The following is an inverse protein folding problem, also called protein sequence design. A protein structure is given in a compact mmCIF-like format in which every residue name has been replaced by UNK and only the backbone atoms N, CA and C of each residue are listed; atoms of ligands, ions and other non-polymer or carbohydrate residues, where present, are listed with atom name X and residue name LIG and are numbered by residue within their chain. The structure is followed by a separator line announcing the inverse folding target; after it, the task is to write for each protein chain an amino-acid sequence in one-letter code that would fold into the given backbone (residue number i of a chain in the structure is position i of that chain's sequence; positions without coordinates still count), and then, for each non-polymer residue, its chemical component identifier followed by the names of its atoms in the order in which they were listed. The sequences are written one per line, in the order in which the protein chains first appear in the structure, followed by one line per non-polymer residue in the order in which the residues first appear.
data_IF_168150881743
#
_entry.id   IF_168150881743
#
_cell.length_a   1.000
_cell.length_b   1.000
_cell.length_c   1.000
_cell.angle_alpha   90.00
_cell.angle_beta   90.00
_cell.angle_gamma   90.00
#
_symmetry.space_group_name_H-M   'P 1'
#
loop_
_entity.id
_entity.type
_entity.pdbx_description
1 polymer ?
#
# COMPACT_ATOMS: atom_id res chain seq x y z
N UNK A 1 -12.94 0.27 11.17
CA UNK A 1 -12.44 0.91 9.62
C UNK A 1 -12.20 1.81 9.91
N UNK A 2 -11.08 2.41 8.75
CA UNK A 2 -10.83 3.85 8.68
C UNK A 2 -11.03 4.77 7.16
N UNK A 3 -11.58 5.50 7.26
CA UNK A 3 -11.65 6.25 5.95
C UNK A 3 -10.78 7.30 5.81
N UNK A 4 -9.61 7.50 5.43
CA UNK A 4 -8.96 8.97 5.22
C UNK A 4 -9.05 9.40 4.11
N UNK A 5 -9.93 11.04 4.17
CA UNK A 5 -10.15 11.55 3.10
C UNK A 5 -9.46 12.80 2.69
N UNK A 6 -8.88 12.80 1.52
CA UNK A 6 -8.05 14.20 0.83
C UNK A 6 -9.05 15.24 0.90
N UNK A 7 -8.74 16.29 1.50
CA UNK A 7 -9.48 17.56 0.90
C UNK A 7 -8.96 18.69 0.38
N UNK A 8 -8.01 18.89 -0.37
CA UNK A 8 -7.35 19.26 -1.52
C UNK A 8 -7.52 18.71 -2.72
N UNK A 9 -8.29 19.70 -3.58
CA UNK A 9 -8.54 18.99 -5.18
C UNK A 9 -7.62 19.78 -5.73
N UNK A 10 -6.64 21.01 -5.29
CA UNK A 10 -5.32 21.20 -6.64
C UNK A 10 -4.39 20.12 -6.38
N UNK A 11 -4.13 19.16 -5.76
CA UNK A 11 -3.12 18.03 -5.98
C UNK A 11 -3.64 16.89 -6.71
N UNK A 12 -2.59 15.93 -6.94
CA UNK A 12 -3.03 14.97 -7.29
C UNK A 12 -3.33 13.98 -5.86
N UNK A 13 -3.83 12.87 -6.61
CA UNK A 13 -3.85 11.98 -4.87
C UNK A 13 -2.88 11.59 -4.56
N UNK A 14 -2.78 11.40 -3.04
CA UNK A 14 -1.62 10.70 -2.42
C UNK A 14 -1.88 9.93 -1.99
N UNK A 15 -2.10 8.43 -2.57
CA UNK A 15 -2.91 7.26 -1.56
C UNK A 15 -1.52 7.04 -0.45
N UNK A 16 0.02 6.77 -0.74
CA UNK A 16 0.76 6.75 0.41
C UNK A 16 0.54 7.64 1.86
N UNK A 17 0.13 8.64 1.58
CA UNK A 17 0.35 9.68 2.51
C UNK A 17 -0.75 9.15 3.41
N UNK A 18 -1.99 8.94 2.43
CA UNK A 18 -3.41 9.09 3.21
C UNK A 18 -3.32 7.16 3.88
N UNK A 19 -2.85 6.59 3.58
CA UNK A 19 -2.44 5.22 4.21
C UNK A 19 -1.51 5.19 5.70
N UNK A 20 -0.16 6.07 5.49
CA UNK A 20 0.33 6.31 6.41
C UNK A 20 -0.60 7.49 7.34
N UNK A 21 -1.52 8.41 7.29
CA UNK A 21 -2.32 8.76 7.79
C UNK A 21 -3.19 7.97 8.84
N UNK A 22 -3.65 7.02 7.85
CA UNK A 22 -5.07 5.76 8.59
C UNK A 22 -4.29 5.24 9.37
N UNK A 23 -2.52 4.91 9.46
CA UNK A 23 -2.13 4.10 10.40
C UNK A 23 -1.56 4.93 11.45
N UNK A 24 -1.15 5.62 11.41
CA UNK A 24 -1.02 6.69 12.80
C UNK A 24 -2.42 6.69 13.50
N UNK A 25 -3.20 7.05 13.02
CA UNK A 25 -4.65 7.01 13.80
C UNK A 25 -4.80 5.57 14.54
N UNK A 26 -4.81 4.81 13.42
CA UNK A 26 -5.42 3.19 14.17
C UNK A 26 -4.32 2.95 15.16
N UNK A 27 -3.19 3.40 15.27
CA UNK A 27 -1.84 2.97 16.02
C UNK A 27 -2.30 3.68 17.36
N UNK A 28 -3.20 4.72 17.46
CA UNK A 28 -3.58 5.67 18.75
C UNK A 28 -4.70 5.06 19.70
N UNK A 29 -5.64 3.82 18.52
CA UNK A 29 -6.47 3.37 19.29
C UNK A 29 -5.98 1.65 19.14
N UNK A 30 -4.43 1.58 19.51
CA UNK A 30 -3.99 0.14 19.84
C UNK A 30 -4.35 -1.27 18.65
N UNK A 31 -4.33 -0.26 17.77
CA UNK A 31 -4.73 -1.83 16.64
C UNK A 31 -3.29 -2.08 15.86
N UNK A 32 -2.95 -3.58 16.12
CA UNK A 32 -1.52 -4.20 15.55
C UNK A 32 -1.82 -4.91 14.35
N UNK A 33 -3.03 -5.08 13.67
CA UNK A 33 -2.75 -5.22 12.12
C UNK A 33 -3.47 -4.04 11.39
N UNK A 34 -2.70 -3.69 10.40
CA UNK A 34 -3.22 -2.72 9.64
C UNK A 34 -3.22 -3.49 7.68
N UNK A 35 -4.16 -3.32 7.77
CA UNK A 35 -4.87 -3.48 5.87
C UNK A 35 -4.82 -2.93 5.32
N UNK A 36 -4.08 -2.61 4.20
CA UNK A 36 -4.44 -1.66 3.10
C UNK A 36 -4.94 -2.40 2.13
N UNK A 37 -6.04 -1.50 1.78
CA UNK A 37 -7.27 -1.85 0.59
C UNK A 37 -7.90 -1.47 -0.42
N UNK A 38 -7.21 -1.77 -1.50
CA UNK A 38 -8.21 -0.86 -2.30
C UNK A 38 -9.81 -1.16 -2.51
N UNK A 39 -10.97 -0.17 -2.47
CA UNK A 39 -12.33 -0.47 -2.06
C UNK A 39 -12.41 -1.30 -3.66
N UNK A 40 -11.87 -1.36 -4.68
CA UNK A 40 -12.89 -1.89 -5.92
C UNK A 40 -12.38 -3.14 -5.66
N UNK A 41 -11.60 -4.24 -4.63
CA UNK A 41 -11.32 -5.53 -4.49
C UNK A 41 -11.84 -6.09 -3.58
N UNK A 42 -12.40 -6.82 -3.76
CA UNK A 42 -13.54 -8.21 -3.08
C UNK A 42 -12.94 -9.66 -3.29
N UNK A 43 -11.89 -9.65 -2.46
CA UNK A 43 -11.08 -11.13 -1.76
C UNK A 43 -12.23 -12.38 -1.73
N UNK A 44 -12.25 -13.48 -1.82
CA UNK A 44 -13.40 -14.57 -1.83
C UNK A 44 -13.09 -15.06 -0.35
N UNK A 45 -13.77 -15.77 0.02
CA UNK A 45 -14.10 -16.76 1.32
C UNK A 45 -13.12 -17.07 1.69
N UNK A 46 -12.06 -17.79 0.75
CA UNK A 46 -10.89 -18.51 1.50
C UNK A 46 -9.68 -17.46 2.32
N UNK A 47 -9.45 -16.45 1.63
CA UNK A 47 -8.55 -15.27 1.71
C UNK A 47 -9.04 -14.47 3.02
N UNK A 48 -10.02 -14.43 3.63
CA UNK A 48 -10.92 -13.69 4.78
C UNK A 48 -9.96 -14.25 6.08
N UNK A 49 -9.12 -15.63 6.24
CA UNK A 49 -8.74 -16.26 7.39
C UNK A 49 -7.14 -15.07 7.82
N UNK A 50 -6.92 -14.50 6.57
CA UNK A 50 -5.67 -13.69 6.87
C UNK A 50 -5.60 -12.73 7.15
N UNK A 51 -7.01 -11.90 7.88
CA UNK A 51 -7.59 -10.72 8.14
C UNK A 51 -8.15 -10.88 9.75
N UNK A 52 -7.71 -12.16 10.53
CA UNK A 52 -8.31 -12.32 11.84
C UNK A 52 -6.57 -12.26 12.20
N UNK A 53 -5.78 -12.77 11.82
CA UNK A 53 -4.17 -13.14 12.66
C UNK A 53 -3.37 -11.74 12.72
N UNK A 54 -2.54 -11.10 13.47
CA UNK A 54 -2.01 -10.81 13.47
C UNK A 54 -0.31 -11.74 12.75
N UNK A 55 -0.33 -11.14 11.30
CA UNK A 55 0.33 -12.08 10.50
C UNK A 55 2.42 -11.97 11.38
N UNK A 56 2.98 -12.60 11.15
CA UNK A 56 4.18 -13.17 11.23
C UNK A 56 5.09 -12.41 10.33
N UNK A 57 4.71 -12.17 9.38
CA UNK A 57 5.51 -11.26 8.25
C UNK A 57 4.31 -10.97 6.97
N UNK A 58 4.22 -9.56 6.43
CA UNK A 58 3.55 -9.03 5.71
C UNK A 58 2.82 -10.14 4.66
N UNK A 59 1.53 -10.54 4.67
CA UNK A 59 0.89 -10.39 3.39
C UNK A 59 0.22 -9.75 2.12
N UNK A 60 0.71 -10.13 1.53
CA UNK A 60 0.19 -9.64 0.09
C UNK A 60 -1.35 -10.50 -0.39
N UNK A 61 -2.83 -9.88 -0.38
CA UNK A 61 -3.52 -10.41 -0.52
C UNK A 61 -4.17 -11.14 -1.92
N UNK A 62 -3.91 -9.45 -2.58
CA UNK A 62 -3.55 -8.98 -4.16
C UNK A 62 -2.54 -10.01 -4.72
N UNK A 63 -2.09 -10.77 -4.82
CA UNK A 63 -1.24 -11.59 -5.16
C UNK A 63 -1.17 -11.81 -6.64
N UNK A 64 0.54 -11.77 -7.28
CA UNK A 64 0.31 -11.98 -8.61
C UNK A 64 -0.56 -13.24 -9.24
N UNK A 65 -1.30 -13.40 -9.76
CA UNK A 65 -2.23 -14.84 -10.31
C UNK A 65 -3.68 -15.11 -8.96
N UNK A 66 -4.04 -14.34 -8.17
CA UNK A 66 -5.24 -13.68 -7.44
C UNK A 66 -6.33 -13.25 -8.70
N UNK A 67 -6.08 -12.10 -9.18
CA UNK A 67 -6.51 -11.48 -10.39
C UNK A 67 -5.88 -11.15 -11.45
N UNK A 68 -6.67 -10.72 -12.64
CA UNK A 68 -6.32 -10.67 -14.02
C UNK A 68 -5.11 -9.65 -14.04
N UNK A 69 -5.46 -8.63 -13.32
CA UNK A 69 -5.14 -7.12 -13.57
C UNK A 69 -3.21 -7.15 -13.60
N UNK A 70 -2.52 -7.91 -12.55
CA UNK A 70 -1.02 -7.79 -12.45
C UNK A 70 -0.26 -8.84 -12.29
N UNK A 71 0.68 -9.33 -12.91
CA UNK A 71 0.84 -10.68 -12.75
C UNK A 71 2.58 -10.48 -12.46
N UNK A 72 3.16 -9.53 -12.24
CA UNK A 72 4.74 -8.79 -12.07
C UNK A 72 5.28 -9.67 -10.50
N UNK A 73 6.20 -10.28 -10.36
CA UNK A 73 6.54 -10.46 -9.14
C UNK A 73 6.70 -9.53 -7.85
N UNK A 74 7.35 -8.70 -8.65
CA UNK A 74 7.41 -7.74 -7.39
C UNK A 74 5.90 -6.54 -7.34
N UNK A 75 4.90 -6.86 -7.64
CA UNK A 75 3.85 -6.43 -7.29
C UNK A 75 3.24 -6.39 -5.70
N UNK A 76 3.43 -5.14 -5.59
CA UNK A 76 2.72 -5.31 -3.73
C UNK A 76 1.33 -4.43 -4.11
N UNK A 77 0.82 -3.95 -4.71
CA UNK A 77 -0.93 -3.50 -4.69
C UNK A 77 -1.69 -3.83 -4.21
N UNK A 78 -2.75 -3.23 -4.19
CA UNK A 78 -3.99 -3.93 -3.49
C UNK A 78 -4.26 -3.92 -2.20
N UNK A 79 -4.38 -5.21 -1.98
CA UNK A 79 -4.74 -5.65 -0.35
C UNK A 79 -3.22 -5.94 -0.06
N UNK A 80 -2.72 -5.60 1.16
CA UNK A 80 -1.90 -5.91 1.92
C UNK A 80 -1.95 -5.69 3.34
N UNK A 81 -1.55 -7.25 4.34
CA UNK A 81 -1.90 -7.21 5.47
C UNK A 81 -0.23 -7.06 6.50
N UNK A 82 -0.35 -6.27 7.49
CA UNK A 82 0.94 -6.23 7.95
C UNK A 82 0.65 -6.01 9.81
N UNK A 83 1.48 -6.48 10.11
CA UNK A 83 1.41 -5.91 12.07
C UNK A 83 1.81 -4.59 12.12
N UNK A 84 1.92 -4.39 13.20
CA UNK A 84 2.62 -2.70 13.54
C UNK A 84 4.22 -2.74 13.05
N UNK A 85 4.69 -3.59 13.90
CA UNK A 85 6.06 -3.60 13.75
C UNK A 85 7.09 -3.15 12.20
N UNK A 86 6.43 -4.02 11.53
CA UNK A 86 6.83 -3.91 10.28
C UNK A 86 6.60 -3.30 9.32
N UNK A 87 5.06 -2.64 9.55
CA UNK A 87 4.93 -0.87 9.31
C UNK A 87 5.36 -0.25 9.06
N UNK A 88 5.99 -0.28 10.87
CA UNK A 88 6.37 0.78 11.42
C UNK A 88 8.42 0.72 10.83
N UNK A 89 8.64 -0.39 10.96
CA UNK A 89 10.05 -0.74 10.58
C UNK A 89 10.47 0.06 8.97
N UNK A 90 9.52 -0.19 8.14
CA UNK A 90 9.91 0.26 6.77
C UNK A 90 9.61 1.20 6.68
N UNK A 91 8.83 2.08 7.70
CA UNK A 91 8.69 3.78 7.32
C UNK A 91 7.20 4.20 6.97
N UNK A 92 6.54 3.29 6.43
CA UNK A 92 5.14 3.14 5.94
C UNK A 92 5.23 3.38 4.12
N UNK A 93 4.80 3.58 3.20
CA UNK A 93 4.45 4.34 2.30
C UNK A 93 5.36 5.57 1.88
N UNK A 94 6.16 6.47 1.06
CA UNK A 94 6.23 7.34 0.84
C UNK A 94 5.13 8.38 0.54
N UNK A 95 5.90 9.87 1.17
CA UNK A 95 4.92 10.61 1.30
C UNK A 95 4.80 11.65 0.05
N UNK A 96 5.36 11.35 -0.87
CA UNK A 96 5.77 12.38 -2.01
C UNK A 96 5.46 11.68 -3.30
N UNK A 97 5.02 10.78 -3.30
CA UNK A 97 3.79 9.79 -4.93
C UNK A 97 2.73 10.78 -4.88
N UNK A 98 2.98 11.51 -5.71
CA UNK A 98 1.21 12.50 -5.68
C UNK A 98 0.83 12.05 -7.47
N UNK A 99 -0.19 11.14 -7.43
CA UNK A 99 -0.67 10.48 -8.59
C UNK A 99 -0.50 9.25 -8.07
N UNK A 100 -1.19 8.59 -9.43
CA UNK A 100 -1.24 6.88 -9.95
C UNK A 100 -0.06 6.89 -10.23
N UNK A 101 0.83 5.22 -9.21
CA UNK A 101 1.40 4.42 -9.96
C UNK A 101 2.85 4.87 -8.71
N UNK A 102 3.85 3.71 -8.83
CA UNK A 102 5.21 3.78 -8.09
C UNK A 102 5.15 3.83 -6.83
N UNK A 103 4.09 4.15 -5.91
CA UNK A 103 3.98 4.10 -4.14
C UNK A 103 3.67 2.08 -4.25
N UNK A 104 3.65 1.46 -4.82
CA UNK A 104 3.41 -0.10 -4.38
C UNK A 104 4.98 -0.76 -4.36
N UNK A 105 5.65 -0.28 -5.86
CA UNK A 105 6.93 -0.54 -5.52
C UNK A 105 7.67 -0.02 -5.16
N UNK A 106 7.80 1.21 -4.54
CA UNK A 106 8.38 1.79 -3.18
C UNK A 106 8.23 1.17 -2.11
N UNK A 107 7.20 0.20 -2.04
CA UNK A 107 6.61 -0.43 -0.35
C UNK A 107 7.36 -1.92 -0.88
N UNK A 108 7.22 -2.11 -1.55
CA UNK A 108 8.11 -3.92 -1.99
C UNK A 108 9.84 -3.43 -1.73
N UNK A 109 10.88 -2.29 -2.62
CA UNK A 109 11.93 -1.93 -2.26
C UNK A 109 12.58 -1.77 -0.82
N UNK A 110 11.30 -0.73 -0.06
CA UNK A 110 11.75 -1.16 1.60
C UNK A 110 11.34 -2.14 2.10
N UNK A 111 10.27 -2.84 2.30
CA UNK A 111 10.31 -4.55 2.40
C UNK A 111 12.07 -5.36 2.20
N UNK A 112 11.98 -5.31 1.24
CA UNK A 112 13.68 -5.83 0.43
C UNK A 112 14.62 -5.05 0.93
N UNK A 113 14.61 -3.50 1.06
CA UNK A 113 15.77 -3.13 2.40
C UNK A 113 16.01 -3.83 3.31
N UNK A 114 14.80 -3.85 4.61
CA UNK A 114 14.74 -3.91 5.86
C UNK A 114 14.48 -5.77 5.81
N UNK A 115 14.82 -6.72 4.85
CA UNK A 115 14.79 -7.94 4.59
C UNK A 115 13.71 -9.14 5.32
N UNK A 116 12.44 -7.90 4.97
CA UNK A 116 11.36 -8.38 5.42
C UNK A 116 10.62 -9.46 4.48
N UNK A 117 10.68 -10.99 4.35
CA UNK A 117 9.74 -11.88 3.40
C UNK A 117 8.12 -11.46 3.31
N UNK A 118 7.22 -11.33 2.48
CA UNK A 118 6.44 -11.27 2.10
C UNK A 118 5.16 -12.56 1.45
N UNK A 119 4.74 -12.52 2.42
CA UNK A 119 4.02 -13.99 1.74
C UNK A 119 2.56 -13.79 1.33
N UNK A 120 2.65 -14.81 0.52
CA UNK A 120 1.56 -14.75 -0.58
C UNK A 120 0.65 -16.07 -0.06
N UNK A 121 -0.71 -16.34 -0.48
CA UNK A 121 -1.68 -17.18 -0.29
C UNK A 121 -1.52 -18.39 -1.62
N UNK A 122 -1.12 -19.08 -1.76
CA UNK A 122 -1.38 -20.48 -2.66
C UNK A 122 -2.69 -20.29 -3.22
N UNK A 123 -3.53 -20.10 -2.89
CA UNK A 123 -5.37 -20.16 -3.66
C UNK A 123 -5.74 -18.88 -2.96
N UNK A 124 -6.97 -18.66 -3.85
CA UNK A 124 -7.92 -17.51 -3.35
C UNK A 124 -7.87 -16.57 -4.68
N UNK A 125 -9.51 -15.78 -4.62
CA UNK A 125 -9.48 -15.44 -5.83
C UNK A 125 -9.77 -14.01 -5.63
N UNK A 126 -9.12 -12.66 -6.23
CA UNK A 126 -9.74 -11.21 -5.86
C UNK A 126 -11.22 -10.96 -7.20
N UNK A 127 -12.21 -10.65 -7.02
CA UNK A 127 -13.16 -9.51 -7.82
C UNK A 127 -12.70 -8.66 -8.32
N UNK A 128 -12.03 -8.09 -8.82
CA UNK A 128 -12.15 -6.92 -8.83
C UNK A 128 -13.42 -5.93 -9.97
N UNK A 129 -13.91 -4.87 -8.78
CA UNK A 129 -15.03 -3.62 -9.25
C UNK A 129 -14.44 -3.30 -10.75
N UNK A 130 -15.58 -3.33 -11.47
CA UNK A 130 -15.34 -1.90 -12.70
C UNK A 130 -14.90 -0.63 -12.04
N UNK A 131 -14.45 0.38 -12.45
CA UNK A 131 -13.72 1.80 -12.40
C UNK A 131 -12.90 2.42 -13.66
N UNK A 132 -13.16 3.32 -13.51
CA UNK A 132 -11.96 4.37 -14.61
C UNK A 132 -10.49 4.33 -14.55
N UNK A 133 -10.18 3.59 -15.52
CA UNK A 133 -8.40 3.68 -15.62
C UNK A 133 -8.17 4.96 -15.70
N UNK A 134 -7.23 5.08 -14.61
CA UNK A 134 -6.64 6.27 -14.10
C UNK A 134 -5.45 6.23 -15.25
N UNK A 135 -4.72 5.11 -15.44
CA UNK A 135 -3.03 5.15 -16.49
C UNK A 135 -3.20 5.84 -17.18
N UNK A 136 -4.74 5.88 -18.05
CA UNK A 136 -5.18 7.02 -19.25
C UNK A 136 -4.95 8.16 -19.27
N UNK A 137 -5.06 8.75 -17.70
CA UNK A 137 -5.40 10.01 -17.66
C UNK A 137 -4.10 10.97 -17.33
N UNK A 138 -3.28 11.49 -17.97
CA UNK A 138 -2.21 12.46 -17.98
C UNK A 138 -2.56 13.21 -16.20
N UNK A 139 -3.86 13.75 -16.16
CA UNK A 139 -3.73 14.41 -14.46
C UNK A 139 -3.49 13.45 -13.32
N UNK A 140 -4.06 12.37 -13.74
CA UNK A 140 -4.23 11.72 -12.38
C UNK A 140 -2.56 10.72 -12.52
N UNK A 141 -1.96 10.26 -13.08
CA UNK A 141 -0.51 9.93 -13.01
C UNK A 141 0.31 10.36 -12.71
N UNK A 142 1.26 10.00 -11.82
CA UNK A 142 2.87 10.48 -10.95
C UNK A 142 3.52 10.58 -11.96
N UNK A 143 4.09 11.45 -12.81
CA UNK A 143 5.04 11.82 -13.71
C UNK A 143 6.34 11.43 -13.43
N UNK A 144 6.77 11.74 -11.89
CA UNK A 144 8.26 11.30 -11.64
C UNK A 144 7.82 9.95 -11.01
N UNK A 145 6.83 9.04 -11.10
CA UNK A 145 7.21 7.97 -10.52
C UNK A 145 8.48 7.12 -10.54
N UNK A 146 9.39 7.21 -11.46
CA UNK A 146 10.57 6.87 -11.70
C UNK A 146 11.68 7.39 -10.64
N UNK A 147 12.14 9.03 -11.22
CA UNK A 147 12.59 9.46 -9.94
C UNK A 147 12.07 9.49 -8.31
N UNK A 148 11.15 9.11 -8.23
CA UNK A 148 10.75 9.10 -6.46
C UNK A 148 11.06 7.99 -6.36
N UNK A 149 11.08 6.31 -7.25
CA UNK A 149 11.29 5.43 -6.42
C UNK A 149 12.93 5.02 -6.42
N UNK A 150 13.56 5.75 -7.54
CA UNK A 150 15.14 6.04 -7.32
C UNK A 150 15.46 6.72 -5.51
N UNK A 151 14.84 8.20 -5.78
CA UNK A 151 15.14 8.75 -4.49
C UNK A 151 14.35 8.30 -2.92
N UNK A 152 13.34 6.94 -3.18
CA UNK A 152 12.75 6.59 -2.20
C UNK A 152 13.66 4.74 -1.68
N UNK A 153 14.31 4.74 -2.67
CA UNK A 153 15.71 3.39 -2.30
C UNK A 153 16.74 4.32 -1.31
N UNK A 154 17.10 5.23 -2.13
CA UNK A 154 17.83 6.26 -1.05
C UNK A 154 17.55 6.90 0.44
N UNK A 155 16.53 7.22 0.62
CA UNK A 155 16.09 8.19 1.38
C UNK A 155 14.57 7.50 2.26
N UNK A 156 14.62 6.48 2.47
CA UNK A 156 13.06 5.61 2.79
C UNK A 156 13.02 5.73 3.98
N UNK A 157 13.81 5.90 5.15
CA UNK A 157 14.05 5.99 6.43
C UNK A 157 13.51 7.42 6.77
N UNK A 158 13.87 9.03 6.07
CA UNK A 158 13.00 10.00 5.86
C UNK A 158 12.28 10.40 5.65
N UNK A 159 11.30 9.90 4.90
CA UNK A 159 10.28 9.68 3.77
C UNK A 159 9.25 9.05 4.10
N UNK A 160 8.37 9.31 5.25
CA UNK A 160 6.60 8.15 5.66
C UNK A 160 6.49 8.38 7.19
N UNK A 161 6.66 7.65 7.61
CA UNK A 161 6.05 8.10 8.99
C UNK A 161 6.50 8.71 9.53
N UNK A 162 7.77 8.85 9.82
CA UNK A 162 8.50 9.67 10.47
C UNK A 162 8.88 11.04 10.35
N UNK A 163 8.58 11.06 8.96
CA UNK A 163 8.21 13.01 9.17
C UNK A 163 6.75 13.03 8.16
N UNK A 164 5.67 11.99 8.84
CA UNK A 164 4.41 12.45 8.33
C UNK A 164 3.99 13.47 8.84
N UNK A 165 3.13 14.83 8.19
CA UNK A 165 2.71 15.89 9.02
C UNK A 165 0.81 15.79 8.05
N UNK A 166 0.24 16.11 9.09
CA UNK A 166 -1.22 16.35 8.66
C UNK A 166 -1.99 17.34 9.26
N UNK A 167 -3.36 17.61 9.46
CA UNK A 167 -3.81 18.65 9.89
C UNK A 167 -5.14 17.99 9.90
#
# INVERSE_FOLDING_TARGET
LYVVKQNSYSQRFNRGKLLNIGFKIAQKDKCNIFVTHDVDMLPDNSLLKFYLHIPKYPVHIAYPGSSTKYEYSKYLGGINIYNSNDYEKINGFPNDFWGWGGEDDAIYDRLAINNIMVIRPTHGKIKELPHENLKENKEHVNLKKWENRIANIKNWNKNGISNLKYK
#
